data_IF_379502843472
#
_entry.id   IF_379502843472
#
_cell.length_a   1.000
_cell.length_b   1.000
_cell.length_c   1.000
_cell.angle_alpha   90.00
_cell.angle_beta   90.00
_cell.angle_gamma   90.00
#
_symmetry.space_group_name_H-M   'P 1'
#
loop_
_entity.id
_entity.type
_entity.pdbx_description
1 polymer ?
#
# COMPACT_ATOMS: atom_id res chain seq x y z
N UNK A 1 6.31 18.54 -15.46
CA UNK A 1 5.56 16.65 -15.12
C UNK A 1 4.53 16.75 -15.52
N UNK A 2 4.42 15.73 -16.35
CA UNK A 2 3.34 15.13 -17.03
C UNK A 2 2.68 14.80 -15.43
N UNK A 3 1.36 15.16 -15.22
CA UNK A 3 0.20 14.73 -14.29
C UNK A 3 0.04 13.49 -14.15
N UNK A 4 0.21 13.25 -12.81
CA UNK A 4 -0.20 11.21 -12.46
C UNK A 4 -0.92 11.22 -12.55
N UNK A 5 -1.41 10.18 -13.76
CA UNK A 5 -2.78 9.81 -13.97
C UNK A 5 -2.99 8.32 -13.60
N UNK A 6 -2.09 7.56 -13.22
CA UNK A 6 -2.20 6.42 -12.36
C UNK A 6 -1.44 6.17 -11.04
N UNK A 7 -1.98 5.69 -9.93
CA UNK A 7 -1.52 5.74 -8.60
C UNK A 7 -1.91 4.04 -8.11
N UNK A 8 -1.31 3.44 -7.73
CA UNK A 8 -1.26 2.07 -7.00
C UNK A 8 -0.79 2.52 -5.15
N UNK A 9 -1.68 2.17 -4.31
CA UNK A 9 -1.34 2.05 -2.81
C UNK A 9 -1.16 1.06 -2.46
N UNK A 10 -0.43 0.55 -1.48
CA UNK A 10 0.09 -0.34 -0.85
C UNK A 10 0.15 -0.45 0.52
N UNK A 11 -0.83 -1.20 1.11
CA UNK A 11 -0.62 -1.45 2.32
C UNK A 11 -1.09 -2.32 3.22
N UNK A 12 -0.74 -2.92 4.60
CA UNK A 12 -0.91 -3.70 5.35
C UNK A 12 -2.27 -4.63 5.51
N UNK A 13 -2.88 -3.17 6.10
CA UNK A 13 -4.60 -3.92 6.36
C UNK A 13 -5.68 -2.92 5.62
N UNK A 14 -6.87 -3.47 6.17
CA UNK A 14 -7.93 -2.65 5.35
C UNK A 14 -8.43 -1.54 6.90
N UNK A 15 -7.83 -0.39 6.08
CA UNK A 15 -8.44 0.67 7.12
C UNK A 15 -7.36 1.75 6.95
N UNK A 16 -6.37 1.36 6.58
CA UNK A 16 -4.33 2.01 6.44
C UNK A 16 -5.03 3.18 5.35
N UNK A 17 -5.49 2.81 3.96
CA UNK A 17 -5.98 3.62 3.19
C UNK A 17 -7.06 4.30 3.20
N UNK A 18 -7.60 4.73 4.22
CA UNK A 18 -8.87 5.67 4.57
C UNK A 18 -8.48 6.28 5.75
N UNK A 19 -7.74 5.60 6.64
CA UNK A 19 -7.25 6.44 7.74
C UNK A 19 -6.03 7.55 7.64
N UNK A 20 -5.05 7.13 6.49
CA UNK A 20 -3.33 8.06 6.18
C UNK A 20 -3.83 8.72 5.31
N UNK A 21 -4.78 8.32 3.61
CA UNK A 21 -4.79 8.93 2.57
C UNK A 21 -5.92 8.73 1.99
N UNK A 22 -7.22 8.63 2.73
CA UNK A 22 -8.15 8.51 2.00
C UNK A 22 -8.51 9.81 1.14
N UNK A 23 -8.26 10.94 2.15
CA UNK A 23 -8.89 12.25 1.06
C UNK A 23 -8.11 13.06 0.52
N UNK A 24 -7.01 12.24 -0.18
CA UNK A 24 -5.52 12.28 -0.99
C UNK A 24 -6.45 11.06 -2.46
N UNK A 25 -6.44 9.89 -1.93
CA UNK A 25 -7.04 8.99 -2.94
C UNK A 25 -8.09 9.50 -3.39
N UNK A 26 -9.10 9.87 -2.83
CA UNK A 26 -10.66 10.06 -3.00
C UNK A 26 -10.43 11.98 -4.11
N UNK A 27 -9.26 12.59 -4.34
CA UNK A 27 -8.69 13.68 -4.55
C UNK A 27 -8.38 13.45 -6.10
N UNK A 28 -7.73 12.28 -5.94
CA UNK A 28 -6.66 12.07 -7.05
C UNK A 28 -7.52 11.71 -7.77
N UNK A 29 -8.91 10.43 -7.78
CA UNK A 29 -9.97 10.19 -7.90
C UNK A 29 -10.78 10.86 -8.93
N UNK A 30 -11.20 12.04 -8.21
CA UNK A 30 -11.88 12.79 -8.31
C UNK A 30 -11.51 13.61 -10.08
N UNK A 31 -10.37 13.77 -9.86
CA UNK A 31 -9.75 14.41 -10.86
C UNK A 31 -8.71 13.59 -12.12
N UNK A 32 -9.53 12.22 -12.04
CA UNK A 32 -9.55 11.83 -13.11
C UNK A 32 -8.41 10.19 -13.12
N UNK A 33 -7.50 10.89 -12.30
CA UNK A 33 -6.64 10.01 -11.53
C UNK A 33 -6.86 8.11 -11.37
N UNK A 34 -6.85 7.45 -12.46
CA UNK A 34 -6.99 5.98 -12.13
C UNK A 34 -6.22 5.28 -10.80
N UNK A 35 -6.89 5.15 -9.94
CA UNK A 35 -6.08 4.54 -8.35
C UNK A 35 -6.48 3.28 -8.13
N UNK A 36 -5.62 2.67 -7.39
CA UNK A 36 -5.95 0.71 -7.11
C UNK A 36 -5.24 1.03 -5.49
N UNK A 37 -5.45 0.13 -4.69
CA UNK A 37 -5.59 -0.16 -3.30
C UNK A 37 -5.08 -1.80 -3.15
N UNK A 38 -3.85 -2.21 -2.98
CA UNK A 38 -3.55 -3.17 -2.86
C UNK A 38 -3.29 -3.27 -0.96
N UNK A 39 -4.16 -4.42 -0.70
CA UNK A 39 -3.75 -4.36 0.92
C UNK A 39 -3.08 -5.82 1.16
N UNK A 40 -1.37 -5.70 2.07
CA UNK A 40 -1.35 -7.47 1.71
C UNK A 40 -1.85 -8.66 2.79
N UNK A 41 -2.65 -7.96 3.57
CA UNK A 41 -3.46 -8.72 4.71
C UNK A 41 -5.15 -8.57 4.46
N UNK A 42 -5.73 -9.29 5.01
CA UNK A 42 -7.33 -8.71 5.20
C UNK A 42 -7.79 -8.24 6.98
N UNK A 43 -6.59 -7.90 7.65
CA UNK A 43 -6.70 -7.39 8.72
C UNK A 43 -7.71 -8.31 9.71
N UNK A 44 -7.84 -10.04 9.45
CA UNK A 44 -8.39 -10.82 10.50
C UNK A 44 -7.80 -10.68 11.44
N UNK A 45 -7.18 -10.07 12.31
CA UNK A 45 -6.99 -10.07 13.85
C UNK A 45 -7.51 -8.70 14.15
N UNK A 46 -7.97 -7.62 13.22
CA UNK A 46 -8.11 -6.16 13.49
C UNK A 46 -9.73 -6.20 14.89
N UNK A 47 -10.42 -6.82 14.66
CA UNK A 47 -11.10 -7.45 15.54
C UNK A 47 -11.58 -8.49 16.25
N UNK A 48 -11.44 -7.53 17.80
CA UNK A 48 -11.06 -9.07 18.86
C UNK A 48 -11.93 -9.97 19.37
N UNK A 49 -13.24 -9.62 18.46
CA UNK A 49 -14.63 -10.31 19.00
C UNK A 49 -14.90 -11.48 18.42
N UNK A 50 -13.82 -11.29 16.80
CA UNK A 50 -14.65 -12.11 15.77
C UNK A 50 -13.29 -13.66 15.84
N UNK A 51 -13.93 -14.31 15.41
CA UNK A 51 -13.16 -15.56 14.56
C UNK A 51 -12.36 -15.03 13.36
N UNK A 52 -10.90 -15.24 13.49
CA UNK A 52 -10.15 -14.18 12.36
C UNK A 52 -10.82 -14.18 11.17
N UNK A 53 -11.34 -15.82 10.64
CA UNK A 53 -11.88 -15.85 9.12
C UNK A 53 -13.03 -14.86 9.06
N UNK A 54 -14.35 -14.64 9.83
CA UNK A 54 -15.24 -14.25 10.15
C UNK A 54 -15.19 -12.46 10.06
N UNK A 55 -13.40 -11.63 10.90
CA UNK A 55 -13.57 -11.08 11.07
C UNK A 55 -12.71 -10.09 9.29
N UNK A 56 -12.04 -11.27 8.75
CA UNK A 56 -11.37 -10.57 7.55
C UNK A 56 -12.26 -10.83 6.39
N UNK A 57 -13.54 -11.96 6.29
CA UNK A 57 -14.33 -11.37 5.01
C UNK A 57 -15.19 -9.93 5.78
N UNK A 58 -15.29 -9.75 6.87
CA UNK A 58 -16.26 -8.22 7.32
C UNK A 58 -15.15 -7.35 6.77
N UNK A 59 -13.88 -7.05 7.01
CA UNK A 59 -13.23 -6.17 6.31
C UNK A 59 -12.81 -5.91 5.44
N UNK A 60 -13.03 -6.86 5.03
CA UNK A 60 -12.76 -7.00 3.25
C UNK A 60 -13.71 -6.21 2.30
N UNK A 61 -15.20 -6.36 3.02
CA UNK A 61 -16.08 -5.96 2.57
C UNK A 61 -16.28 -4.42 2.92
N UNK A 62 -15.84 -4.01 3.90
CA UNK A 62 -15.21 -2.91 4.62
C UNK A 62 -14.15 -2.12 3.68
N UNK A 63 -13.48 -2.73 3.03
CA UNK A 63 -12.31 -2.01 2.51
C UNK A 63 -12.82 -2.20 1.12
N UNK A 64 -13.79 -2.91 0.42
CA UNK A 64 -14.75 -2.64 -0.88
C UNK A 64 -15.64 -1.28 -0.62
N UNK A 65 -16.37 -1.51 0.46
CA UNK A 65 -17.10 -0.25 0.81
C UNK A 65 -16.29 1.03 0.73
N UNK A 66 -15.29 0.78 1.18
CA UNK A 66 -14.11 2.31 1.36
C UNK A 66 -13.70 2.74 0.23
N UNK A 67 -13.52 1.58 -0.71
CA UNK A 67 -12.45 1.92 -2.25
C UNK A 67 -13.97 2.67 -3.16
N UNK A 68 -15.36 1.80 -2.75
CA UNK A 68 -16.36 2.81 -3.84
C UNK A 68 -16.88 4.20 -3.33
N UNK A 69 -16.79 4.38 -2.07
CA UNK A 69 -16.88 5.96 -1.64
C UNK A 69 -15.65 6.81 -1.73
N UNK A 70 -14.77 6.19 -1.98
CA UNK A 70 -13.67 6.95 -2.48
C UNK A 70 -13.57 7.18 -3.81
N UNK A 71 -14.29 6.27 -4.44
CA UNK A 71 -14.24 6.66 -5.62
C UNK A 71 -13.34 5.77 -6.89
N UNK A 72 -12.35 4.94 -6.33
CA UNK A 72 -11.29 3.75 -6.35
C UNK A 72 -11.74 2.88 -6.91
N UNK A 73 -10.39 2.22 -7.33
CA UNK A 73 -10.73 0.69 -8.14
C UNK A 73 -10.93 -0.49 -6.89
N UNK A 74 -11.87 -1.29 -7.34
CA UNK A 74 -11.92 -2.72 -5.79
C UNK A 74 -10.52 -2.90 -5.20
N UNK A 75 -10.48 -3.19 -4.13
CA UNK A 75 -8.82 -3.38 -3.35
C UNK A 75 -8.50 -4.60 -3.93
N UNK A 76 -7.40 -5.12 -4.20
CA UNK A 76 -6.49 -6.20 -4.23
C UNK A 76 -6.25 -6.31 -3.04
N UNK A 77 -5.79 -8.24 -2.28
CA UNK A 77 -4.79 -8.37 -1.43
C UNK A 77 -3.88 -9.97 -1.84
N UNK A 78 -3.00 -9.65 -1.03
CA UNK A 78 -1.68 -10.85 -1.39
C UNK A 78 -2.06 -11.80 -0.49
N UNK A 79 -3.51 -12.05 0.57
CA UNK A 79 -3.79 -13.15 1.41
C UNK A 79 -2.62 -13.36 1.93
N UNK A 80 -1.85 -12.61 2.61
CA UNK A 80 -0.89 -12.75 3.85
C UNK A 80 -2.03 -12.48 5.21
N UNK A 81 -1.44 -13.22 6.11
CA UNK A 81 -1.45 -13.14 7.63
C UNK A 81 -1.97 -12.03 8.48
N UNK A 82 -2.35 -11.48 8.91
CA UNK A 82 -2.20 -10.27 9.53
C UNK A 82 -1.34 -10.41 10.95
N UNK A 83 -0.25 -9.41 11.11
CA UNK A 83 0.35 -9.54 12.53
C UNK A 83 1.64 -10.32 12.01
N UNK A 84 1.54 -10.93 10.61
CA UNK A 84 3.21 -11.83 10.62
C UNK A 84 3.73 -11.31 9.51
N UNK A 85 3.33 -10.63 8.92
CA UNK A 85 4.09 -9.93 7.36
C UNK A 85 5.88 -9.74 7.54
N UNK A 86 6.23 -9.61 9.09
CA UNK A 86 7.67 -9.67 9.13
C UNK A 86 8.50 -10.88 9.32
N UNK A 87 7.65 -12.12 8.86
CA UNK A 87 7.59 -13.35 8.70
C UNK A 87 7.81 -13.78 7.47
N UNK A 88 7.28 -13.50 6.37
CA UNK A 88 6.96 -14.20 5.42
C UNK A 88 7.83 -13.58 4.65
N UNK A 89 8.44 -14.50 3.61
CA UNK A 89 9.26 -14.77 2.53
C UNK A 89 9.31 -13.68 1.80
N UNK A 90 10.42 -12.91 2.34
CA UNK A 90 10.70 -11.94 1.53
C UNK A 90 10.54 -11.36 0.06
N UNK A 91 11.21 -12.39 -0.58
CA UNK A 91 11.34 -12.40 -2.34
C UNK A 91 9.83 -12.82 -2.34
N UNK A 92 9.05 -13.86 -2.16
CA UNK A 92 7.90 -13.84 -2.89
C UNK A 92 6.97 -12.94 -2.70
N UNK A 93 6.99 -12.29 -1.63
CA UNK A 93 6.11 -10.98 -1.48
C UNK A 93 6.41 -9.78 -2.11
N UNK A 94 7.88 -9.71 -2.41
CA UNK A 94 8.18 -8.80 -3.53
C UNK A 94 7.93 -9.00 -5.05
N UNK A 95 8.03 -10.59 -5.16
CA UNK A 95 7.71 -10.99 -6.56
C UNK A 95 6.27 -10.97 -6.92
N UNK A 96 5.27 -10.88 -5.87
CA UNK A 96 3.74 -10.58 -6.28
C UNK A 96 3.44 -9.07 -6.25
N UNK A 97 4.27 -8.08 -5.91
CA UNK A 97 3.91 -6.99 -5.59
C UNK A 97 4.42 -6.67 -7.15
N UNK A 98 5.86 -7.07 -7.65
CA UNK A 98 6.56 -6.78 -8.72
C UNK A 98 5.61 -7.37 -9.99
N UNK A 99 4.40 -8.35 -9.54
CA UNK A 99 3.79 -8.71 -10.91
C UNK A 99 2.29 -7.52 -10.83
N UNK A 100 2.09 -7.65 -9.89
CA UNK A 100 0.82 -6.55 -9.39
C UNK A 100 1.21 -5.13 -10.54
N UNK A 101 2.18 -4.64 -10.12
CA UNK A 101 3.00 -3.27 -10.95
C UNK A 101 3.24 -3.84 -12.32
N UNK A 102 3.88 -5.15 -12.46
CA UNK A 102 3.97 -5.29 -14.24
C UNK A 102 2.48 -5.07 -15.34
N UNK A 103 1.20 -5.81 -14.52
CA UNK A 103 -0.12 -5.84 -14.43
C UNK A 103 -0.96 -4.63 -14.19
N UNK A 104 -0.56 -3.79 -13.64
CA UNK A 104 -1.80 -2.41 -13.29
C UNK A 104 -0.90 -1.14 -14.19
N UNK A 105 0.42 -1.24 -14.23
CA UNK A 105 1.09 -0.17 -14.90
C UNK A 105 1.29 1.19 -14.21
N UNK A 106 1.27 1.01 -12.45
CA UNK A 106 1.05 2.57 -12.47
C UNK A 106 2.15 3.52 -12.60
N UNK A 107 1.50 4.62 -12.39
CA UNK A 107 2.31 6.13 -12.92
C UNK A 107 3.26 6.15 -11.59
N UNK A 108 2.80 6.46 -10.70
CA UNK A 108 3.06 6.35 -9.27
C UNK A 108 2.64 5.07 -8.01
N UNK A 109 3.52 5.02 -7.04
CA UNK A 109 3.19 4.15 -6.02
C UNK A 109 3.14 4.99 -4.33
N UNK A 110 2.20 4.57 -3.76
CA UNK A 110 2.01 5.11 -2.42
C UNK A 110 2.51 3.97 -1.59
N UNK A 111 3.14 4.19 -0.06
CA UNK A 111 3.64 2.56 1.03
C UNK A 111 3.85 4.19 1.98
N UNK A 112 4.01 2.86 3.08
CA UNK A 112 4.45 3.26 3.86
C UNK A 112 5.93 3.95 4.59
N UNK A 113 6.90 4.73 5.00
CA UNK A 113 7.83 4.78 5.42
C UNK A 113 8.69 4.02 5.76
N UNK A 114 9.55 3.58 6.10
CA UNK A 114 10.45 2.81 6.69
C UNK A 114 9.95 2.37 7.95
N UNK A 115 10.04 3.12 8.80
CA UNK A 115 9.56 3.05 10.08
C UNK A 115 8.12 2.55 10.27
N UNK A 116 7.50 2.59 9.49
CA UNK A 116 5.88 2.29 9.08
C UNK A 116 4.57 3.21 10.21
N UNK A 117 5.58 4.69 10.61
CA UNK A 117 5.13 5.73 10.78
C UNK A 117 4.55 5.17 12.75
N UNK A 118 4.22 3.94 12.80
CA UNK A 118 4.27 3.94 14.55
C UNK A 118 5.37 2.41 14.68
N UNK A 119 5.73 2.30 13.86
CA UNK A 119 6.78 0.82 14.43
C UNK A 119 6.16 -0.53 14.11
N UNK A 120 4.98 -0.44 13.40
CA UNK A 120 3.92 -2.07 13.17
C UNK A 120 4.67 -2.47 12.09
N UNK A 121 5.13 -4.12 12.63
CA UNK A 121 6.06 -4.69 11.54
C UNK A 121 5.38 -4.71 10.73
N UNK A 122 4.18 -5.03 10.13
CA UNK A 122 3.32 -5.19 9.16
C UNK A 122 3.87 -3.75 7.97
N UNK A 123 3.63 -2.85 8.36
CA UNK A 123 3.94 -1.44 8.20
C UNK A 123 4.93 -1.73 7.01
N UNK A 124 6.54 -1.96 8.62
CA UNK A 124 7.74 -1.99 8.17
C UNK A 124 7.60 -3.27 6.93
N UNK A 125 7.38 -3.85 7.21
CA UNK A 125 7.39 -5.36 5.96
C UNK A 125 6.60 -4.39 4.40
N UNK A 126 5.82 -4.40 4.37
CA UNK A 126 5.17 -4.11 3.46
C UNK A 126 6.12 -2.29 2.51
N UNK A 127 6.53 -1.47 3.76
CA UNK A 127 7.41 -0.37 2.95
C UNK A 127 8.77 -1.37 2.10
N UNK A 128 9.30 -1.88 2.98
CA UNK A 128 10.52 -2.70 2.25
C UNK A 128 9.99 -3.50 0.93
N UNK A 129 9.02 -4.19 1.15
CA UNK A 129 8.51 -5.03 0.29
C UNK A 129 8.60 -4.23 -1.19
N UNK A 130 7.71 -2.91 -1.13
CA UNK A 130 7.12 -2.14 -1.97
C UNK A 130 8.46 -1.59 -2.24
N UNK A 131 9.60 -0.84 -1.60
CA UNK A 131 10.88 -0.25 -1.89
C UNK A 131 11.52 -1.01 -2.80
N UNK A 132 11.74 -2.59 -2.81
CA UNK A 132 12.24 -3.53 -3.81
C UNK A 132 11.52 -3.74 -4.66
N UNK A 133 10.06 -4.09 -4.77
CA UNK A 133 9.41 -4.24 -5.77
C UNK A 133 9.48 -2.98 -6.77
N UNK A 134 9.44 -1.73 -6.48
CA UNK A 134 9.43 -0.51 -7.60
C UNK A 134 10.66 -0.24 -7.63
N UNK A 135 11.56 -0.77 -7.67
CA UNK A 135 13.42 -1.09 -8.19
C UNK A 135 13.27 -2.07 -9.16
N UNK A 136 12.62 -3.04 -9.26
CA UNK A 136 12.54 -4.67 -9.66
C UNK A 136 11.75 -4.83 -10.56
N UNK A 137 10.13 -4.38 -10.75
CA UNK A 137 9.41 -4.30 -11.58
C UNK A 137 10.15 -3.58 -12.80
N UNK A 138 10.98 -2.53 -12.96
CA UNK A 138 11.51 -2.07 -13.83
C UNK A 138 12.53 -3.14 -14.44
N UNK A 139 13.45 -4.01 -13.23
CA UNK A 139 14.60 -5.02 -14.09
C UNK A 139 14.18 -6.07 -15.10
N UNK A 140 14.27 -6.03 -16.23
CA UNK A 140 14.33 -7.41 -17.20
C UNK A 140 14.88 -8.47 -16.44
N UNK A 141 15.81 -8.28 -15.64
CA UNK A 141 16.79 -9.34 -15.27
C UNK A 141 15.56 -10.01 -13.80
N UNK A 142 15.31 -9.16 -13.31
CA UNK A 142 14.04 -9.47 -11.99
C UNK A 142 12.96 -10.43 -12.44
N UNK A 143 12.51 -11.54 -12.28
CA UNK A 143 11.53 -12.47 -12.36
C UNK A 143 11.34 -13.03 -14.08
N UNK A 144 12.61 -13.41 -14.67
CA UNK A 144 12.10 -13.75 -15.68
C UNK A 144 10.99 -14.36 -16.50
N UNK A 145 10.55 -14.76 -15.93
CA UNK A 145 9.13 -15.31 -15.93
C UNK A 145 7.97 -15.06 -16.27
N UNK A 146 8.19 -13.54 -15.72
CA UNK A 146 6.80 -12.82 -15.92
C UNK A 146 7.10 -12.21 -17.44
N UNK A 147 8.13 -11.83 -18.20
CA UNK A 147 8.15 -11.69 -19.05
C UNK A 147 7.49 -12.92 -20.26
N UNK A 148 7.73 -13.76 -19.58
CA UNK A 148 7.57 -15.12 -20.83
C UNK A 148 5.87 -15.35 -20.31
N UNK A 149 5.07 -14.98 -19.55
CA UNK A 149 3.53 -14.79 -19.08
C UNK A 149 3.10 -13.52 -19.84
N UNK A 150 3.46 -12.27 -20.75
CA UNK A 150 3.56 -11.54 -21.05
C UNK A 150 3.17 -10.07 -20.08
N UNK A 151 4.14 -10.29 -18.87
CA UNK A 151 4.35 -9.22 -18.10
C UNK A 151 5.17 -8.20 -18.46
N UNK A 152 5.78 -7.41 -19.29
CA UNK A 152 6.55 -6.83 -19.60
C UNK A 152 7.13 -6.08 -18.62
N UNK A 153 9.03 -5.75 -18.26
CA UNK A 153 9.13 -4.77 -17.33
C UNK A 153 8.31 -3.19 -17.11
N UNK A 154 8.24 -2.61 -16.15
CA UNK A 154 7.24 -1.22 -16.00
C UNK A 154 7.88 -0.49 -14.94
N UNK A 155 8.77 0.70 -15.00
CA UNK A 155 8.93 1.53 -14.83
C UNK A 155 8.07 2.79 -13.96
N UNK A 156 7.49 2.23 -12.61
CA UNK A 156 7.13 3.55 -11.81
C UNK A 156 7.96 4.65 -11.67
N UNK A 157 7.04 5.88 -12.20
CA UNK A 157 8.09 7.32 -12.46
C UNK A 157 8.08 7.62 -10.32
N UNK A 158 7.36 7.34 -9.86
CA UNK A 158 7.85 8.11 -8.57
C UNK A 158 7.59 6.89 -7.29
N UNK A 159 7.90 6.81 -6.28
CA UNK A 159 7.53 6.04 -5.37
C UNK A 159 6.80 7.43 -3.85
N UNK A 160 5.93 7.44 -3.33
CA UNK A 160 6.11 8.26 -2.52
C UNK A 160 6.12 7.67 -1.20
N UNK A 161 6.23 8.05 0.34
CA UNK A 161 5.59 7.36 1.34
C UNK A 161 4.66 8.50 2.31
N UNK A 162 3.71 7.98 2.89
CA UNK A 162 3.09 8.51 4.03
C UNK A 162 4.25 9.05 5.25
N UNK A 163 3.40 10.61 5.44
CA UNK A 163 4.55 10.85 6.82
C UNK A 163 3.62 12.10 7.48
N UNK A 164 3.81 11.68 8.60
CA UNK A 164 3.41 13.18 9.91
C UNK A 164 4.14 13.85 10.61
N UNK A 165 3.90 15.38 9.58
CA UNK A 165 4.77 16.28 9.93
C UNK A 165 4.76 16.28 11.79
N UNK A 166 5.87 17.33 12.41
CA UNK A 166 6.32 17.15 13.54
C UNK A 166 4.78 18.39 13.89
N UNK A 167 4.49 19.41 13.51
CA UNK A 167 3.21 20.30 13.59
C UNK A 167 2.48 19.80 14.19
N UNK A 168 1.86 18.83 12.80
CA UNK A 168 0.82 17.66 13.15
C UNK A 168 0.02 16.52 14.11
N UNK A 169 1.40 16.07 14.39
CA UNK A 169 1.56 15.28 15.75
C UNK A 169 1.14 15.97 16.72
N UNK A 170 1.63 16.98 17.02
CA UNK A 170 1.75 17.72 18.05
C UNK A 170 0.16 18.55 18.00
N UNK A 171 -0.26 19.01 17.19
CA UNK A 171 -1.82 20.11 17.26
C UNK A 171 -2.68 18.87 17.39
N UNK A 172 -2.55 17.01 16.55
CA UNK A 172 -3.75 16.11 17.14
C UNK A 172 -3.16 15.14 18.10
N UNK A 173 -2.01 15.24 19.04
CA UNK A 173 -1.97 14.91 19.98
C UNK A 173 -1.37 13.17 19.87
N UNK A 174 -0.91 12.90 18.83
CA UNK A 174 -0.43 11.56 18.37
C UNK A 174 1.04 11.08 18.34
N UNK A 175 1.23 11.59 20.02
CA UNK A 175 2.78 11.31 20.77
C UNK A 175 3.20 10.37 19.97
N UNK A 176 2.51 9.24 19.62
CA UNK A 176 2.78 7.90 19.62
C UNK A 176 3.59 7.62 18.21
N UNK A 177 3.57 8.06 17.41
CA UNK A 177 4.33 8.12 16.14
C UNK A 177 5.45 8.50 15.54
N UNK A 178 5.74 7.79 14.95
CA UNK A 178 7.21 8.71 14.16
C UNK A 178 7.15 9.88 13.19
N UNK A 179 7.74 11.09 13.52
CA UNK A 179 7.52 12.42 12.39
C UNK A 179 8.59 12.90 12.27
N UNK A 180 8.55 13.20 10.96
CA UNK A 180 9.56 14.27 10.35
C UNK A 180 9.49 16.17 10.60
N UNK A 181 10.20 16.34 10.28
CA UNK A 181 10.21 18.04 10.75
C UNK A 181 9.24 18.32 9.42
N UNK A 182 8.53 19.36 9.67
CA UNK A 182 7.70 20.17 8.75
C UNK A 182 8.05 20.69 7.67
N UNK A 183 9.99 20.80 7.64
CA UNK A 183 10.46 21.18 6.30
C UNK A 183 10.89 19.78 5.45
N UNK A 184 10.76 19.00 5.77
CA UNK A 184 10.86 17.77 4.81
C UNK A 184 9.92 17.25 4.07
N UNK A 185 8.31 17.75 4.02
CA UNK A 185 7.44 17.76 3.42
C UNK A 185 7.21 18.18 2.19
#
# INVERSE_FOLDING_TARGET
MNEIQSLMAIFAHPDDESYRAGGMLALLAQKGTRVWVLCATRGERGIPKLHPEDAGEVRQGELECACRALGIEPPRFLDYQDGTLSQVNEEQAIEQLVCAIRELRPQALLTWPLDGVSGHPDHVAVSRWTGEAFQQAADPAAYPEHQAAGLEPHTTGALFHIVVPHSLAEALKMHHLHTIPDEAV
#
